data_IF_117843473559
#
_entry.id   IF_117843473559
#
_cell.length_a   1.000
_cell.length_b   1.000
_cell.length_c   1.000
_cell.angle_alpha   90.00
_cell.angle_beta   90.00
_cell.angle_gamma   90.00
#
_symmetry.space_group_name_H-M   'P 1'
#
loop_
_entity.id
_entity.type
_entity.pdbx_description
1 polymer ?
#
# COMPACT_ATOMS: atom_id res chain seq x y z
N UNK A 1 12.78 -22.68 -38.49
CA UNK A 1 14.14 -21.74 -37.66
C UNK A 1 14.11 -22.43 -36.67
N UNK A 2 15.57 -22.52 -35.96
CA UNK A 2 15.53 -23.14 -34.95
C UNK A 2 15.13 -22.96 -33.67
N UNK A 3 14.45 -23.70 -32.34
CA UNK A 3 14.14 -23.80 -31.25
C UNK A 3 15.88 -24.46 -30.84
N UNK A 4 16.37 -22.84 -31.19
CA UNK A 4 18.13 -23.26 -29.75
C UNK A 4 17.50 -23.18 -27.83
N UNK A 5 16.27 -23.94 -27.32
CA UNK A 5 16.26 -24.04 -26.03
C UNK A 5 17.85 -24.31 -25.43
N UNK A 6 18.29 -23.05 -25.26
CA UNK A 6 19.29 -23.68 -24.07
C UNK A 6 18.88 -24.18 -22.83
N UNK A 7 19.47 -25.41 -22.96
CA UNK A 7 18.54 -26.96 -21.84
C UNK A 7 19.92 -26.37 -20.60
N UNK A 8 20.12 -25.77 -19.79
CA UNK A 8 20.61 -25.66 -18.30
C UNK A 8 20.77 -26.73 -17.82
N UNK A 9 21.43 -27.46 -17.59
CA UNK A 9 21.97 -28.48 -16.67
C UNK A 9 21.32 -28.55 -15.55
N UNK A 10 20.70 -29.51 -14.97
CA UNK A 10 20.43 -29.26 -13.66
C UNK A 10 21.51 -29.16 -12.67
N UNK A 11 22.65 -29.59 -13.16
CA UNK A 11 23.50 -28.90 -11.91
C UNK A 11 24.25 -27.58 -12.48
N UNK A 12 24.00 -27.10 -13.40
CA UNK A 12 24.26 -25.48 -13.40
C UNK A 12 22.75 -24.80 -13.04
N UNK A 13 21.72 -24.97 -12.93
CA UNK A 13 20.68 -24.69 -11.97
C UNK A 13 21.43 -24.40 -10.51
N UNK A 14 21.68 -25.86 -10.11
CA UNK A 14 22.29 -25.49 -8.35
C UNK A 14 23.25 -24.29 -8.43
N UNK A 15 23.83 -24.21 -9.39
CA UNK A 15 25.49 -23.20 -9.50
C UNK A 15 24.94 -22.05 -9.42
N UNK A 16 23.43 -22.05 -10.01
CA UNK A 16 22.84 -20.40 -10.39
C UNK A 16 22.31 -20.22 -8.86
N UNK A 17 21.52 -21.25 -8.10
CA UNK A 17 21.17 -21.19 -7.07
C UNK A 17 22.33 -20.79 -5.82
N UNK A 18 23.23 -21.35 -5.84
CA UNK A 18 24.56 -21.01 -5.19
C UNK A 18 24.49 -19.56 -5.11
N UNK A 19 24.89 -19.11 -6.25
CA UNK A 19 25.55 -17.99 -6.62
C UNK A 19 24.35 -16.73 -5.95
N UNK A 20 23.01 -17.15 -6.52
CA UNK A 20 21.91 -16.48 -6.04
C UNK A 20 22.12 -16.36 -4.43
N UNK A 21 22.22 -17.36 -3.68
CA UNK A 21 21.54 -17.14 -2.09
C UNK A 21 23.06 -16.57 -1.62
N UNK A 22 24.44 -16.44 -2.52
CA UNK A 22 25.73 -16.05 -2.02
C UNK A 22 25.51 -14.15 -2.21
N UNK A 23 24.67 -14.01 -3.52
CA UNK A 23 24.43 -12.53 -3.52
C UNK A 23 23.64 -11.71 -2.39
N UNK A 24 22.59 -12.63 -1.99
CA UNK A 24 22.07 -12.46 -0.92
C UNK A 24 21.98 -12.52 0.84
N UNK A 25 23.07 -13.07 0.51
CA UNK A 25 23.86 -13.22 1.92
C UNK A 25 24.74 -11.80 2.40
N UNK A 26 25.78 -11.80 0.84
CA UNK A 26 26.68 -10.55 1.20
C UNK A 26 26.29 -9.51 1.21
N UNK A 27 25.06 -9.14 0.16
CA UNK A 27 24.06 -7.44 0.52
C UNK A 27 22.51 -8.03 1.20
N UNK A 28 22.34 -7.76 2.26
CA UNK A 28 21.27 -8.56 3.04
C UNK A 28 20.35 -6.74 2.81
N UNK A 29 20.85 -6.06 1.94
CA UNK A 29 20.36 -4.35 1.82
C UNK A 29 19.85 -4.49 0.82
N UNK A 30 19.42 -5.66 -0.06
CA UNK A 30 18.90 -5.65 -1.30
C UNK A 30 17.12 -5.17 -1.15
N UNK A 31 17.00 -3.85 -2.16
CA UNK A 31 15.76 -3.18 -1.81
C UNK A 31 14.79 -3.12 -3.40
N UNK A 32 15.46 -3.99 -4.30
CA UNK A 32 14.95 -3.88 -5.46
C UNK A 32 15.58 -5.30 -6.18
N UNK A 33 14.08 -5.82 -6.71
CA UNK A 33 14.43 -7.03 -7.61
C UNK A 33 14.09 -6.52 -8.80
N UNK A 34 14.40 -6.36 -10.17
CA UNK A 34 14.41 -6.83 -11.49
C UNK A 34 14.80 -8.01 -12.59
N UNK A 35 13.54 -8.54 -13.39
CA UNK A 35 13.96 -9.23 -14.07
C UNK A 35 14.52 -9.10 -15.66
N UNK A 36 15.66 -9.47 -15.75
CA UNK A 36 16.27 -8.68 -17.08
C UNK A 36 16.49 -9.50 -18.07
N UNK A 37 15.82 -9.21 -19.41
CA UNK A 37 16.15 -9.96 -20.49
C UNK A 37 18.23 -10.18 -21.02
N UNK A 38 18.52 -11.04 -21.36
CA UNK A 38 19.78 -11.29 -21.33
C UNK A 38 20.70 -10.70 -21.84
N UNK A 39 20.21 -9.78 -23.32
CA UNK A 39 21.25 -8.77 -23.77
C UNK A 39 20.99 -7.65 -23.45
N UNK A 40 19.98 -7.00 -22.44
CA UNK A 40 20.19 -5.92 -21.42
C UNK A 40 21.15 -6.15 -20.10
N UNK A 41 21.74 -7.21 -19.85
CA UNK A 41 22.30 -7.50 -18.57
C UNK A 41 23.69 -7.77 -18.98
N UNK A 42 23.74 -8.15 -20.40
CA UNK A 42 25.38 -7.86 -20.75
C UNK A 42 25.47 -6.40 -21.03
N UNK A 43 25.16 -5.58 -20.91
CA UNK A 43 25.15 -4.34 -21.33
C UNK A 43 25.51 -3.84 -20.01
N UNK A 44 24.83 -3.87 -19.08
CA UNK A 44 24.57 -3.65 -17.66
C UNK A 44 26.08 -3.99 -17.04
N UNK A 45 26.29 -5.12 -17.19
CA UNK A 45 27.62 -5.70 -16.71
C UNK A 45 29.01 -4.98 -17.53
N UNK A 46 28.73 -4.71 -18.43
CA UNK A 46 29.81 -3.97 -19.31
C UNK A 46 30.05 -2.38 -18.67
N UNK A 47 29.16 -2.10 -18.03
CA UNK A 47 28.67 -0.38 -17.89
C UNK A 47 29.61 -0.73 -16.52
N UNK A 48 29.07 -1.74 -15.97
CA UNK A 48 29.49 -1.70 -14.11
C UNK A 48 31.27 -2.24 -14.27
N UNK A 49 31.52 -2.84 -15.46
CA UNK A 49 33.62 -2.90 -15.13
C UNK A 49 34.45 -1.51 -15.70
N UNK A 50 33.59 -0.60 -16.65
CA UNK A 50 33.90 0.55 -17.24
C UNK A 50 33.74 1.71 -16.12
N UNK A 51 32.87 1.48 -15.15
CA UNK A 51 33.21 2.59 -13.76
C UNK A 51 34.62 1.89 -13.28
N UNK A 52 34.59 0.99 -12.67
CA UNK A 52 35.56 0.51 -12.03
C UNK A 52 37.20 0.84 -12.21
N UNK A 53 37.78 1.15 -14.01
CA UNK A 53 38.52 1.85 -14.29
C UNK A 53 38.87 3.17 -14.22
N UNK A 54 37.91 3.91 -14.39
CA UNK A 54 37.96 5.04 -14.26
C UNK A 54 37.69 5.84 -12.85
N UNK A 55 37.77 5.02 -12.03
CA UNK A 55 38.42 5.56 -10.64
C UNK A 55 39.53 5.34 -10.11
N UNK A 56 40.31 6.06 -10.70
CA UNK A 56 42.19 6.49 -10.16
C UNK A 56 41.92 7.47 -8.72
N UNK A 57 41.52 6.15 -7.72
CA UNK A 57 42.06 6.97 -5.85
C UNK A 57 42.51 5.35 -5.76
N UNK A 58 43.93 5.73 -5.48
CA UNK A 58 45.22 5.01 -4.78
C UNK A 58 44.47 3.76 -3.54
N UNK A 59 44.88 2.82 -3.40
CA UNK A 59 46.18 1.88 -2.27
C UNK A 59 45.24 2.39 -0.74
N UNK A 60 43.66 1.43 -0.84
CA UNK A 60 43.81 1.00 0.61
C UNK A 60 42.69 -0.40 1.17
N UNK A 61 42.05 -0.98 -0.16
CA UNK A 61 41.49 -2.20 0.08
C UNK A 61 41.68 -3.10 -0.74
N UNK A 62 43.28 -3.15 -1.34
CA UNK A 62 43.56 -4.51 -2.18
C UNK A 62 43.14 -5.72 -1.34
N UNK A 63 42.76 -6.04 -0.34
CA UNK A 63 42.33 -7.51 0.35
C UNK A 63 41.08 -7.47 0.18
N UNK A 64 39.80 -6.61 0.39
CA UNK A 64 38.59 -6.67 -0.36
C UNK A 64 37.91 -7.01 -1.36
N UNK A 65 39.18 -5.94 -2.37
CA UNK A 65 38.63 -6.47 -3.59
C UNK A 65 38.60 -7.61 -4.17
N UNK A 66 39.52 -8.68 -3.73
CA UNK A 66 40.30 -9.94 -3.79
C UNK A 66 39.40 -11.27 -3.66
N UNK A 67 38.16 -10.70 -3.02
CA UNK A 67 36.76 -11.78 -2.62
C UNK A 67 36.02 -11.22 -3.58
N UNK A 68 35.63 -9.95 -3.54
CA UNK A 68 34.04 -9.91 -4.29
C UNK A 68 34.77 -9.97 -6.25
N UNK A 69 36.26 -9.91 -6.44
CA UNK A 69 36.89 -10.41 -7.79
C UNK A 69 36.99 -11.74 -8.01
N UNK A 70 36.28 -12.39 -7.16
CA UNK A 70 35.98 -13.66 -7.56
C UNK A 70 34.63 -14.35 -7.92
N UNK A 71 33.74 -13.46 -7.92
CA UNK A 71 32.38 -13.12 -8.35
C UNK A 71 32.48 -12.61 -9.63
N UNK A 72 33.32 -12.06 -10.20
CA UNK A 72 33.66 -11.39 -11.50
C UNK A 72 33.42 -12.49 -12.62
N UNK A 73 32.78 -13.05 -13.14
CA UNK A 73 32.82 -13.59 -14.04
C UNK A 73 33.99 -13.98 -14.81
N UNK A 74 34.41 -14.75 -15.73
CA UNK A 74 35.62 -14.68 -16.07
C UNK A 74 35.20 -14.48 -18.24
N UNK A 75 36.22 -13.69 -18.66
CA UNK A 75 35.58 -12.83 -20.05
C UNK A 75 35.37 -13.91 -20.45
N UNK A 76 33.82 -14.17 -21.42
CA UNK A 76 33.50 -15.15 -21.88
C UNK A 76 32.05 -15.68 -21.42
N UNK A 77 31.92 -16.03 -19.82
CA UNK A 77 31.47 -16.73 -19.23
C UNK A 77 29.70 -15.89 -19.47
N UNK A 78 28.65 -15.97 -19.52
CA UNK A 78 27.01 -15.59 -19.51
C UNK A 78 26.83 -15.27 -18.36
N UNK A 79 26.46 -13.93 -17.95
CA UNK A 79 26.46 -13.07 -16.98
C UNK A 79 24.70 -13.61 -16.57
N UNK A 80 24.88 -14.35 -15.28
CA UNK A 80 23.48 -14.56 -15.31
C UNK A 80 21.96 -13.51 -14.25
N UNK A 81 23.42 -12.94 -12.96
CA UNK A 81 23.39 -11.69 -12.37
C UNK A 81 23.60 -10.57 -12.73
N UNK A 82 23.11 -9.31 -12.29
CA UNK A 82 23.46 -8.18 -11.68
C UNK A 82 23.17 -7.39 -10.80
N UNK A 83 24.37 -7.07 -9.66
CA UNK A 83 24.02 -6.80 -8.69
C UNK A 83 25.06 -5.44 -8.25
N UNK A 84 24.28 -3.96 -7.89
CA UNK A 84 24.44 -3.29 -7.89
C UNK A 84 23.79 -2.13 -7.13
N UNK A 85 24.40 -0.93 -6.07
CA UNK A 85 23.61 0.02 -5.55
C UNK A 85 22.75 -0.72 -4.95
N UNK A 86 22.66 -2.04 -4.28
CA UNK A 86 21.73 -2.79 -3.92
C UNK A 86 20.45 -3.27 -3.97
N UNK A 87 21.16 -3.50 -5.96
CA UNK A 87 19.78 -3.58 -6.63
C UNK A 87 20.12 -5.14 -7.01
N UNK A 88 18.94 -5.78 -7.70
CA UNK A 88 19.32 -7.41 -7.91
C UNK A 88 18.68 -7.44 -9.46
N UNK A 89 19.29 -8.18 -10.37
CA UNK A 89 18.92 -8.44 -11.68
C UNK A 89 19.34 -9.87 -11.82
N UNK A 90 18.18 -10.27 -12.02
CA UNK A 90 18.22 -11.82 -12.47
C UNK A 90 18.04 -12.03 -13.82
N UNK A 91 18.33 -13.19 -14.68
CA UNK A 91 18.23 -13.40 -16.23
C UNK A 91 16.86 -14.12 -16.28
N UNK A 92 16.19 -13.41 -17.30
CA UNK A 92 14.91 -13.55 -17.61
C UNK A 92 15.15 -15.33 -18.28
N UNK A 93 15.86 -15.52 -18.75
CA UNK A 93 16.29 -17.01 -19.58
C UNK A 93 16.73 -18.19 -18.34
N UNK A 94 16.99 -18.19 -17.23
CA UNK A 94 17.33 -18.88 -16.38
C UNK A 94 15.96 -18.94 -14.91
N UNK A 95 15.16 -18.37 -15.44
CA UNK A 95 14.11 -17.97 -14.14
C UNK A 95 13.33 -19.60 -14.09
N UNK A 96 12.90 -20.55 -15.11
CA UNK A 96 12.70 -21.69 -14.72
C UNK A 96 13.27 -22.58 -14.74
N UNK A 97 14.69 -23.11 -14.78
CA UNK A 97 15.81 -23.90 -14.19
C UNK A 97 16.38 -23.28 -12.91
N UNK A 98 16.21 -22.33 -12.31
CA UNK A 98 16.35 -21.62 -11.38
C UNK A 98 15.18 -21.94 -10.87
N UNK A 99 13.97 -21.45 -10.61
CA UNK A 99 13.13 -22.22 -9.45
C UNK A 99 13.39 -23.03 -9.30
N UNK A 100 13.24 -24.49 -10.16
CA UNK A 100 12.89 -25.90 -9.99
C UNK A 100 14.03 -25.89 -8.85
N UNK A 101 15.19 -25.67 -9.25
CA UNK A 101 16.67 -26.39 -8.24
C UNK A 101 16.02 -25.64 -6.88
N UNK A 102 15.76 -24.05 -6.48
CA UNK A 102 15.31 -23.73 -5.72
C UNK A 102 14.22 -24.51 -5.04
N UNK A 103 13.17 -24.58 -5.57
CA UNK A 103 11.87 -25.49 -5.10
C UNK A 103 12.09 -26.79 -4.44
N UNK A 104 13.23 -27.49 -5.26
CA UNK A 104 13.76 -28.59 -4.97
C UNK A 104 14.38 -28.73 -3.70
N UNK A 105 15.37 -27.96 -3.48
CA UNK A 105 16.24 -27.48 -2.15
C UNK A 105 14.96 -27.08 -0.97
N UNK A 106 14.20 -25.82 -1.17
CA UNK A 106 13.39 -25.74 0.07
C UNK A 106 12.79 -26.96 0.63
N UNK A 107 12.06 -27.64 -0.40
CA UNK A 107 11.41 -28.66 0.14
C UNK A 107 11.61 -29.93 0.28
N UNK A 108 13.21 -30.38 0.00
CA UNK A 108 13.92 -31.01 0.53
C UNK A 108 14.16 -30.59 2.13
N UNK A 109 15.27 -29.39 2.07
CA UNK A 109 15.39 -28.99 3.72
C UNK A 109 13.97 -29.00 4.69
N UNK A 110 12.90 -28.82 4.04
CA UNK A 110 11.60 -28.33 4.92
C UNK A 110 10.80 -29.50 5.26
N UNK A 111 10.84 -30.46 4.51
CA UNK A 111 10.90 -31.97 4.94
C UNK A 111 11.85 -33.07 5.78
N UNK A 112 13.14 -32.47 6.42
CA UNK A 112 13.65 -33.20 7.30
C UNK A 112 13.58 -31.59 7.93
N UNK A 113 13.39 -30.72 8.23
CA UNK A 113 12.83 -29.49 9.29
C UNK A 113 11.64 -29.94 9.84
N UNK A 114 10.59 -30.68 9.36
CA UNK A 114 9.49 -30.61 10.16
C UNK A 114 9.46 -32.70 10.78
N UNK A 115 10.22 -33.27 10.00
CA UNK A 115 10.71 -34.67 10.57
C UNK A 115 11.41 -34.13 12.04
N UNK A 116 12.02 -33.76 12.43
CA UNK A 116 13.42 -33.02 13.23
C UNK A 116 12.33 -32.19 14.23
N UNK A 117 11.68 -31.54 14.12
CA UNK A 117 10.58 -30.40 14.59
C UNK A 117 9.01 -31.62 15.51
N UNK A 118 8.83 -32.63 14.76
CA UNK A 118 7.60 -33.43 15.31
C UNK A 118 8.13 -34.68 16.22
N UNK A 119 9.57 -34.63 16.83
CA UNK A 119 10.20 -35.76 17.67
C UNK A 119 10.37 -34.73 18.74
N UNK A 120 9.67 -35.50 19.75
CA UNK A 120 9.47 -34.61 21.49
C UNK A 120 10.92 -34.69 22.15
N UNK A 121 11.98 -35.04 21.68
CA UNK A 121 13.32 -34.95 21.76
C UNK A 121 14.41 -33.93 21.91
N UNK A 122 13.78 -32.76 22.49
CA UNK A 122 14.35 -31.78 23.02
C UNK A 122 15.33 -31.53 24.44
N UNK A 123 16.29 -32.55 24.29
CA UNK A 123 17.42 -32.58 25.46
C UNK A 123 18.54 -30.48 25.17
N UNK A 124 18.32 -30.19 25.73
CA UNK A 124 18.80 -28.81 25.45
C UNK A 124 20.26 -28.97 25.57
N UNK A 125 21.29 -29.96 26.03
CA UNK A 125 22.63 -29.84 26.00
C UNK A 125 23.42 -30.44 25.44
N UNK A 126 22.44 -31.08 23.95
CA UNK A 126 23.07 -32.33 22.86
C UNK A 126 23.49 -31.37 21.30
N UNK A 127 24.75 -31.96 20.74
CA UNK A 127 25.42 -31.60 19.42
C UNK A 127 24.16 -31.41 18.66
N UNK A 128 22.88 -31.88 19.12
CA UNK A 128 21.86 -31.82 18.15
C UNK A 128 21.01 -30.39 17.44
N UNK A 129 21.32 -29.27 18.38
CA UNK A 129 21.10 -28.30 18.80
C UNK A 129 22.22 -27.45 17.13
N UNK A 130 23.02 -27.78 17.47
CA UNK A 130 23.94 -26.77 15.70
C UNK A 130 23.44 -27.24 14.72
N UNK A 131 22.88 -28.42 14.59
CA UNK A 131 22.56 -29.44 13.83
C UNK A 131 20.98 -28.99 13.07
N UNK A 132 19.82 -28.53 14.26
CA UNK A 132 18.81 -28.07 13.82
C UNK A 132 18.89 -26.53 13.45
N UNK A 133 19.67 -25.72 13.94
CA UNK A 133 19.88 -24.36 14.16
C UNK A 133 20.34 -24.47 12.21
N UNK A 134 21.27 -24.74 12.35
CA UNK A 134 21.84 -25.21 10.50
C UNK A 134 20.73 -25.35 9.53
N UNK A 135 19.54 -26.41 10.00
CA UNK A 135 18.53 -26.86 8.57
C UNK A 135 17.46 -25.32 9.23
N UNK A 136 17.31 -25.01 10.38
CA UNK A 136 16.99 -23.93 10.66
C UNK A 136 17.04 -22.45 9.39
N UNK A 137 18.52 -22.49 9.06
CA UNK A 137 18.77 -21.76 8.31
C UNK A 137 18.75 -21.61 6.74
N UNK A 138 18.98 -22.75 6.67
CA UNK A 138 18.85 -23.60 5.13
C UNK A 138 17.65 -23.17 4.83
N UNK A 139 16.02 -23.76 5.40
CA UNK A 139 15.45 -23.85 4.96
C UNK A 139 14.92 -21.54 5.03
N UNK A 140 15.24 -20.70 6.02
CA UNK A 140 15.16 -19.65 5.80
C UNK A 140 16.05 -19.21 4.22
N UNK A 141 16.73 -19.58 4.62
CA UNK A 141 17.62 -19.35 3.02
C UNK A 141 17.00 -19.53 1.53
N UNK A 142 17.20 -21.19 1.69
CA UNK A 142 15.98 -21.67 0.10
C UNK A 142 14.71 -20.87 0.29
N UNK A 143 13.51 -20.77 1.25
CA UNK A 143 12.62 -19.89 1.02
C UNK A 143 12.81 -18.61 0.60
N UNK A 144 13.97 -17.55 1.14
CA UNK A 144 14.25 -16.47 0.21
C UNK A 144 14.58 -16.25 -0.67
N UNK A 145 15.29 -17.35 -1.39
CA UNK A 145 15.48 -16.87 -2.84
C UNK A 145 14.05 -17.82 -3.45
N UNK A 146 13.31 -18.86 -3.11
CA UNK A 146 12.25 -19.19 -3.99
C UNK A 146 10.97 -18.14 -3.85
N UNK A 147 11.40 -17.37 -2.56
CA UNK A 147 9.84 -16.34 -2.59
C UNK A 147 10.25 -14.60 -3.23
N UNK A 148 11.65 -14.92 -4.38
CA UNK A 148 12.51 -13.77 -5.20
C UNK A 148 11.33 -14.11 -6.50
N UNK A 149 11.24 -15.78 -7.07
CA UNK A 149 10.74 -16.49 -8.30
C UNK A 149 9.77 -16.69 -8.16
N UNK A 150 9.08 -16.65 -6.93
CA UNK A 150 7.50 -17.19 -6.85
C UNK A 150 7.06 -16.42 -5.33
N UNK A 151 6.57 -14.64 -5.19
CA UNK A 151 5.96 -14.10 -4.24
C UNK A 151 5.10 -14.87 -3.59
N UNK A 152 4.39 -15.58 -4.33
CA UNK A 152 2.67 -15.98 -3.81
C UNK A 152 2.98 -17.07 -3.06
N UNK A 153 4.35 -17.94 -3.51
CA UNK A 153 4.49 -19.36 -2.94
C UNK A 153 4.24 -19.29 -1.16
N UNK A 154 2.85 -19.90 -1.02
CA UNK A 154 2.47 -19.90 0.23
C UNK A 154 3.10 -20.88 1.31
N UNK A 155 3.64 -21.98 0.97
CA UNK A 155 4.57 -22.62 2.08
C UNK A 155 5.54 -22.13 2.34
N UNK A 156 6.26 -21.17 1.58
CA UNK A 156 7.43 -20.61 1.74
C UNK A 156 7.44 -19.96 3.06
N UNK A 157 5.89 -18.79 2.39
CA UNK A 157 5.89 -17.80 3.74
C UNK A 157 5.30 -18.47 5.26
N UNK A 158 4.74 -19.74 5.11
CA UNK A 158 4.37 -20.44 6.33
C UNK A 158 5.57 -20.71 7.14
N UNK A 159 6.35 -21.59 6.18
CA UNK A 159 7.73 -22.43 6.91
C UNK A 159 8.57 -21.05 7.68
N UNK A 160 9.02 -19.91 7.26
CA UNK A 160 9.54 -18.77 7.70
C UNK A 160 8.71 -18.45 9.23
N UNK A 161 7.38 -18.87 9.21
CA UNK A 161 6.43 -18.20 10.40
C UNK A 161 6.78 -18.84 10.87
N UNK A 162 7.07 -20.27 10.79
CA UNK A 162 7.25 -21.66 11.90
C UNK A 162 8.78 -21.83 12.39
N UNK A 163 9.36 -21.47 11.65
CA UNK A 163 10.88 -21.01 11.89
C UNK A 163 10.73 -20.16 13.48
N UNK A 164 10.43 -18.89 12.41
CA UNK A 164 10.19 -17.78 13.76
C UNK A 164 9.70 -17.87 14.40
N UNK A 165 8.68 -18.43 15.12
CA UNK A 165 7.98 -18.78 16.12
C UNK A 165 8.39 -19.88 16.95
N UNK A 166 9.38 -20.48 17.22
CA UNK A 166 10.15 -21.24 17.72
C UNK A 166 11.60 -20.58 17.74
N UNK A 167 11.75 -18.95 17.68
CA UNK A 167 12.76 -18.18 17.99
C UNK A 167 12.67 -16.81 19.21
N UNK A 168 13.22 -16.92 20.41
CA UNK A 168 12.98 -15.67 21.26
C UNK A 168 13.54 -14.80 20.32
N UNK A 169 14.65 -14.85 19.89
CA UNK A 169 15.41 -13.23 19.91
C UNK A 169 15.81 -13.24 18.00
N UNK A 170 14.54 -13.39 17.63
CA UNK A 170 14.58 -13.35 16.07
C UNK A 170 15.05 -12.00 15.56
N UNK A 171 15.22 -11.37 14.56
CA UNK A 171 15.62 -10.08 13.74
C UNK A 171 14.04 -9.89 12.99
N UNK A 172 13.73 -9.54 13.80
CA UNK A 172 12.21 -9.05 12.79
C UNK A 172 12.23 -7.77 11.73
N UNK A 173 13.33 -7.35 11.81
CA UNK A 173 13.93 -6.01 10.94
C UNK A 173 14.42 -6.74 9.39
N UNK A 174 14.92 -8.23 9.52
CA UNK A 174 15.20 -9.08 8.65
C UNK A 174 13.97 -9.91 7.74
N UNK A 175 12.82 -9.94 8.26
CA UNK A 175 11.30 -10.35 7.80
C UNK A 175 11.02 -9.15 7.10
N UNK A 176 11.35 -8.20 7.79
CA UNK A 176 10.42 -6.81 7.01
C UNK A 176 11.07 -6.37 5.83
N UNK A 177 12.90 -6.61 5.73
CA UNK A 177 13.33 -6.56 4.52
C UNK A 177 12.98 -7.87 3.36
N UNK A 178 12.50 -8.86 3.59
CA UNK A 178 12.47 -9.73 2.56
C UNK A 178 10.86 -9.68 2.51
N UNK A 179 10.04 -9.47 3.08
CA UNK A 179 8.36 -8.86 2.27
C UNK A 179 8.79 -7.63 1.91
N UNK A 180 9.81 -6.53 2.15
CA UNK A 180 9.53 -5.11 1.25
C UNK A 180 10.81 -5.39 -0.51
N UNK A 181 11.25 -6.59 0.01
CA UNK A 181 11.88 -6.57 -1.44
C UNK A 181 11.00 -7.57 -2.37
N UNK A 182 10.24 -8.40 -1.91
CA UNK A 182 8.99 -9.43 -2.53
C UNK A 182 8.12 -7.80 -3.13
N UNK A 183 7.98 -7.30 -2.38
CA UNK A 183 6.93 -6.24 -2.93
C UNK A 183 7.76 -5.21 -3.66
N UNK A 184 8.78 -5.06 -4.10
CA UNK A 184 9.65 -4.19 -4.66
C UNK A 184 9.07 -4.88 -6.59
N UNK A 185 8.93 -5.70 -6.68
CA UNK A 185 8.66 -6.45 -7.79
C UNK A 185 7.13 -7.21 -7.71
N UNK A 186 6.68 -7.70 -6.58
CA UNK A 186 5.36 -7.99 -7.04
C UNK A 186 4.67 -7.34 -6.36
N UNK A 187 4.08 -5.94 -6.00
CA UNK A 187 3.26 -5.26 -5.15
C UNK A 187 2.03 -5.46 -4.79
N UNK A 188 1.51 -6.48 -5.20
CA UNK A 188 0.20 -7.23 -5.38
C UNK A 188 0.04 -8.53 -4.65
N UNK A 189 1.26 -8.94 -4.00
CA UNK A 189 1.25 -10.28 -3.38
C UNK A 189 0.49 -10.09 -1.85
N UNK A 190 -0.73 -10.22 -1.82
CA UNK A 190 -1.19 -10.54 -0.58
C UNK A 190 -0.43 -11.60 0.32
N UNK A 191 0.26 -12.98 -0.14
CA UNK A 191 1.15 -13.70 1.25
C UNK A 191 1.78 -12.90 1.56
N UNK A 192 2.91 -12.04 0.62
CA UNK A 192 4.11 -10.25 1.17
C UNK A 192 3.33 -9.68 2.20
N UNK A 193 2.04 -9.10 1.23
CA UNK A 193 1.44 -8.01 2.76
C UNK A 193 1.04 -8.61 4.12
N UNK A 194 0.47 -10.30 3.78
CA UNK A 194 -0.14 -11.20 5.10
C UNK A 194 0.96 -11.39 6.12
N UNK A 195 2.23 -12.17 5.55
CA UNK A 195 3.56 -11.76 6.35
C UNK A 195 4.30 -10.55 6.98
N UNK A 196 3.73 -9.57 6.53
CA UNK A 196 4.15 -8.18 7.02
C UNK A 196 3.49 -7.98 8.26
N UNK A 197 2.35 -7.82 8.09
CA UNK A 197 1.40 -7.98 9.12
C UNK A 197 1.66 -8.50 10.31
N UNK A 198 1.91 -9.62 10.11
CA UNK A 198 2.34 -10.78 10.91
C UNK A 198 3.22 -10.50 12.25
N UNK A 199 4.44 -10.22 11.06
CA UNK A 199 5.79 -9.77 11.44
C UNK A 199 5.81 -8.49 12.61
N UNK A 200 4.90 -7.33 12.01
CA UNK A 200 4.51 -6.59 13.05
C UNK A 200 3.59 -6.48 14.14
N UNK A 201 2.57 -7.69 14.21
CA UNK A 201 1.93 -7.78 15.24
C UNK A 201 2.82 -8.18 16.29
N UNK A 202 3.87 -9.14 16.10
CA UNK A 202 4.78 -10.16 16.70
C UNK A 202 5.33 -8.49 17.40
N UNK A 203 6.25 -7.44 16.98
CA UNK A 203 6.56 -6.29 17.24
C UNK A 203 6.00 -5.76 18.09
N UNK A 204 4.63 -5.19 18.39
CA UNK A 204 3.98 -4.57 18.70
C UNK A 204 3.71 -4.48 20.05
N UNK A 205 3.76 -6.34 20.27
CA UNK A 205 3.48 -6.86 21.53
C UNK A 205 5.00 -6.78 22.55
N UNK A 206 5.99 -6.52 22.27
CA UNK A 206 7.26 -6.50 22.55
C UNK A 206 8.08 -5.25 22.83
N UNK A 207 8.45 -4.38 21.44
CA UNK A 207 9.15 -3.20 21.32
C UNK A 207 8.79 -1.73 21.34
N UNK A 208 9.90 -1.42 22.24
CA UNK A 208 9.89 0.09 22.09
C UNK A 208 10.10 0.85 20.85
N UNK A 209 10.52 0.25 19.91
CA UNK A 209 10.66 0.95 18.80
C UNK A 209 9.23 0.99 17.73
N UNK A 210 8.22 0.75 18.01
CA UNK A 210 7.53 0.53 16.94
C UNK A 210 6.68 1.77 16.10
N UNK A 211 7.28 3.21 16.79
CA UNK A 211 6.83 4.00 16.41
C UNK A 211 8.02 4.35 14.96
N UNK A 212 9.06 3.88 15.01
CA UNK A 212 10.22 3.99 13.60
C UNK A 212 9.55 3.03 12.72
N UNK A 213 9.19 2.05 13.45
CA UNK A 213 9.13 0.88 12.29
C UNK A 213 7.42 1.53 11.55
N UNK A 214 6.81 1.79 12.35
CA UNK A 214 5.41 2.74 11.63
C UNK A 214 5.54 3.82 10.46
N UNK A 215 6.49 4.66 11.10
CA UNK A 215 7.46 5.47 9.88
C UNK A 215 8.03 5.27 8.56
N UNK A 216 8.75 4.01 8.97
CA UNK A 216 9.02 2.97 7.65
C UNK A 216 8.33 2.22 6.70
N UNK A 217 7.09 1.75 7.39
CA UNK A 217 6.22 1.16 6.63
C UNK A 217 5.24 2.89 6.09
N UNK A 218 5.01 3.35 6.33
CA UNK A 218 4.58 4.35 5.58
C UNK A 218 5.51 5.00 4.40
N UNK A 219 6.73 5.08 4.62
CA UNK A 219 7.44 5.45 3.87
C UNK A 219 7.04 4.22 2.71
N UNK A 220 7.55 3.08 3.29
CA UNK A 220 7.85 1.84 2.03
C UNK A 220 6.27 1.86 1.56
N UNK A 221 4.85 2.06 2.02
CA UNK A 221 3.72 1.76 1.15
C UNK A 221 3.58 3.35 0.43
N UNK A 222 4.26 4.50 0.63
CA UNK A 222 4.13 5.83 -0.50
C UNK A 222 5.29 4.83 -1.61
N UNK A 223 6.43 4.74 -1.30
CA UNK A 223 7.53 3.82 -2.21
C UNK A 223 7.00 3.09 -3.39
N UNK A 224 6.32 2.05 -2.65
CA UNK A 224 5.68 1.37 -3.96
C UNK A 224 4.31 1.32 -4.69
N UNK A 225 3.39 2.42 -4.00
CA UNK A 225 2.34 3.00 -4.64
C UNK A 225 2.68 4.13 -5.61
N UNK A 226 4.03 4.52 -6.18
CA UNK A 226 4.55 5.86 -7.04
C UNK A 226 5.09 4.60 -7.55
N UNK A 227 5.98 3.70 -7.00
CA UNK A 227 6.76 2.74 -8.97
C UNK A 227 5.63 1.82 -9.18
N UNK A 228 4.65 1.88 -8.92
CA UNK A 228 3.47 0.85 -9.57
C UNK A 228 3.02 2.35 -10.41
N UNK A 229 3.17 3.74 -10.27
CA UNK A 229 2.42 4.57 -10.97
C UNK A 229 2.93 4.15 -12.20
N UNK A 230 4.37 4.72 -12.40
CA UNK A 230 5.73 5.36 -12.69
C UNK A 230 5.69 3.77 -14.19
N UNK A 231 5.72 2.04 -13.62
CA UNK A 231 5.76 1.11 -14.31
C UNK A 231 4.50 1.27 -15.16
N UNK A 232 3.73 1.18 -14.77
CA UNK A 232 2.21 0.99 -15.60
C UNK A 232 2.40 2.11 -17.03
N UNK A 233 2.97 3.64 -16.59
CA UNK A 233 3.47 4.70 -17.46
C UNK A 233 4.32 4.08 -18.60
N UNK A 234 5.44 3.21 -18.37
CA UNK A 234 6.31 2.87 -19.58
C UNK A 234 5.71 2.00 -20.01
N UNK A 235 5.10 1.07 -19.61
CA UNK A 235 4.18 0.13 -20.42
C UNK A 235 3.06 0.78 -21.61
N UNK A 236 2.60 1.88 -21.06
CA UNK A 236 1.58 2.68 -21.79
C UNK A 236 2.23 3.03 -23.15
N UNK A 237 3.69 3.56 -23.03
CA UNK A 237 4.28 4.16 -23.71
C UNK A 237 4.48 3.59 -24.87
N UNK A 238 4.33 2.41 -25.11
CA UNK A 238 5.07 1.06 -26.08
C UNK A 238 3.95 0.71 -26.87
N UNK A 239 2.58 0.80 -26.55
CA UNK A 239 1.62 -0.51 -27.83
C UNK A 239 -0.08 -0.52 -27.37
N UNK A 240 -0.50 0.31 -26.43
CA UNK A 240 -1.96 0.17 -25.98
C UNK A 240 -2.99 1.59 -25.58
N UNK A 241 -4.04 1.61 -26.85
CA UNK A 241 -4.45 2.78 -26.20
C UNK A 241 -4.74 3.46 -24.59
N UNK A 242 -5.27 4.23 -24.79
CA UNK A 242 -5.15 4.89 -23.15
C UNK A 242 -6.36 4.84 -22.42
N UNK A 243 -7.26 3.77 -22.29
CA UNK A 243 -8.46 3.18 -22.15
C UNK A 243 -8.35 2.40 -20.99
N UNK A 244 -7.17 2.30 -20.38
CA UNK A 244 -7.55 1.37 -18.88
C UNK A 244 -6.71 2.57 -17.82
N UNK A 245 -7.52 3.16 -17.12
CA UNK A 245 -6.93 3.75 -15.84
C UNK A 245 -6.31 3.21 -14.99
N UNK A 246 -5.28 3.59 -14.95
CA UNK A 246 -4.78 2.52 -13.91
C UNK A 246 -4.99 2.39 -12.87
N UNK A 247 -4.86 1.09 -12.38
CA UNK A 247 -5.35 0.94 -10.91
C UNK A 247 -4.57 0.81 -10.22
N UNK A 248 -4.84 1.63 -9.29
CA UNK A 248 -3.96 2.07 -7.46
C UNK A 248 -3.63 1.25 -6.81
N UNK A 249 -2.57 0.76 -6.16
CA UNK A 249 -2.12 -0.31 -5.21
C UNK A 249 -2.97 -0.28 -4.27
N UNK A 250 -4.22 -0.80 -4.47
CA UNK A 250 -5.47 -0.58 -3.04
C UNK A 250 -4.63 -1.72 -1.95
N UNK A 251 -3.74 -2.44 -2.37
CA UNK A 251 -3.70 -3.49 -1.34
C UNK A 251 -2.00 -2.71 -0.18
N UNK A 252 -1.65 -1.97 -0.62
CA UNK A 252 -0.40 -0.99 -0.09
C UNK A 252 -1.54 -0.37 0.54
N UNK A 253 -2.51 0.95 0.22
CA UNK A 253 -3.53 1.75 0.76
C UNK A 253 -4.27 0.70 2.33
N UNK A 254 -4.24 -0.91 1.81
CA UNK A 254 -5.15 -1.09 2.92
C UNK A 254 -4.17 -1.86 3.92
N UNK A 255 -3.17 -2.06 3.54
CA UNK A 255 -2.14 -2.35 4.27
C UNK A 255 -1.61 -0.59 5.19
N UNK A 256 -1.84 -0.10 4.70
CA UNK A 256 -1.69 1.68 5.63
C UNK A 256 -2.64 1.72 6.31
N UNK A 257 -3.82 2.15 6.15
CA UNK A 257 -5.46 1.97 7.18
C UNK A 257 -5.56 0.49 7.94
N UNK A 258 -4.41 -0.51 7.87
CA UNK A 258 -4.10 -1.45 8.70
C UNK A 258 -3.80 -1.03 9.72
N UNK A 259 -2.58 -0.64 9.77
CA UNK A 259 -1.50 0.26 10.82
C UNK A 259 -2.13 1.31 11.44
N UNK A 260 -2.90 1.94 11.72
CA UNK A 260 -3.51 2.87 12.07
C UNK A 260 -3.97 2.50 13.21
N UNK A 261 -4.05 1.53 13.85
CA UNK A 261 -4.54 0.67 15.09
C UNK A 261 -3.21 0.77 15.77
N UNK A 262 -2.23 0.89 15.30
CA UNK A 262 -0.79 1.12 16.21
C UNK A 262 -0.52 2.40 16.58
N UNK A 263 -1.00 3.57 15.69
CA UNK A 263 -0.57 4.27 15.26
C UNK A 263 -0.91 5.91 16.83
N UNK A 264 0.17 6.27 17.39
CA UNK A 264 -0.06 7.39 18.41
C UNK A 264 -0.30 8.47 17.72
N UNK A 265 -2.01 9.01 18.46
CA UNK A 265 -2.41 10.14 18.10
C UNK A 265 -1.80 11.37 17.68
N UNK A 266 -0.27 11.46 18.22
CA UNK A 266 0.69 12.18 17.20
C UNK A 266 1.14 11.86 15.88
N UNK A 267 0.99 10.58 15.61
CA UNK A 267 1.40 9.80 14.35
C UNK A 267 0.34 10.22 13.33
N UNK A 268 -0.94 9.88 13.82
CA UNK A 268 -2.23 10.24 12.74
C UNK A 268 -2.20 11.52 12.65
N UNK A 269 -1.67 12.23 13.38
CA UNK A 269 -1.93 13.84 12.90
C UNK A 269 -0.64 14.06 11.76
N UNK A 270 0.55 13.58 12.01
CA UNK A 270 1.58 13.66 10.52
C UNK A 270 0.88 13.14 9.54
N UNK A 271 0.45 12.04 9.78
CA UNK A 271 -0.21 11.15 8.23
C UNK A 271 -1.38 11.93 8.03
N UNK A 272 -2.06 12.77 8.17
CA UNK A 272 -3.15 13.41 7.95
C UNK A 272 -2.73 14.46 7.19
N UNK A 273 -1.08 15.24 7.49
CA UNK A 273 -0.51 16.17 6.84
C UNK A 273 0.14 15.63 5.76
N UNK A 274 0.66 14.55 5.76
CA UNK A 274 1.63 13.72 4.91
C UNK A 274 0.73 13.52 3.40
N UNK A 275 -0.24 12.45 4.29
CA UNK A 275 -1.08 12.01 3.38
C UNK A 275 -2.18 13.03 2.63
N UNK A 276 -2.29 14.33 2.71
CA UNK A 276 -2.47 15.78 2.43
C UNK A 276 -2.11 16.21 1.00
N UNK A 277 -0.76 16.03 0.99
CA UNK A 277 0.04 16.22 -0.01
C UNK A 277 -0.37 15.03 -1.02
N UNK A 278 0.13 13.94 -0.77
CA UNK A 278 -0.36 12.92 -1.85
C UNK A 278 -1.82 13.27 -2.11
N UNK A 279 -3.11 13.13 -1.57
CA UNK A 279 -3.76 13.08 -2.35
C UNK A 279 -4.05 14.40 -2.83
N UNK A 280 -3.51 15.93 -3.00
CA UNK A 280 -3.32 16.63 -3.77
C UNK A 280 -2.59 16.59 -5.13
N UNK A 281 -2.11 15.61 -5.20
CA UNK A 281 -1.13 15.51 -6.30
C UNK A 281 -2.37 14.26 -7.05
N UNK A 282 -2.62 13.27 -6.67
CA UNK A 282 -3.50 12.19 -7.05
C UNK A 282 -4.95 12.03 -6.53
N UNK A 283 -5.41 13.51 -7.07
CA UNK A 283 -7.02 13.54 -6.50
C UNK A 283 -8.11 12.34 -7.43
N UNK A 284 -7.61 11.17 -7.82
CA UNK A 284 -8.05 10.22 -8.37
C UNK A 284 -7.67 9.41 -7.62
N UNK A 285 -7.35 8.99 -6.24
CA UNK A 285 -7.00 8.23 -6.14
C UNK A 285 -8.12 7.79 -4.48
N UNK A 286 -8.91 7.13 -5.19
CA UNK A 286 -10.15 6.75 -4.10
C UNK A 286 -9.01 5.86 -2.71
N UNK A 287 -8.46 5.21 -3.00
CA UNK A 287 -7.75 4.22 -1.81
C UNK A 287 -7.07 5.46 -0.85
N UNK A 288 -6.03 6.72 -1.43
CA UNK A 288 -5.75 7.79 -0.37
C UNK A 288 -6.54 8.24 0.52
N UNK A 289 -7.98 8.54 -0.22
CA UNK A 289 -8.90 9.66 0.54
C UNK A 289 -9.82 8.53 1.23
N UNK A 290 -9.60 7.16 1.20
CA UNK A 290 -10.43 6.48 2.18
C UNK A 290 -9.17 6.01 3.59
N UNK A 291 -7.93 5.99 3.23
CA UNK A 291 -6.85 6.64 3.88
C UNK A 291 -7.17 7.42 5.24
N UNK A 292 -7.16 8.39 4.56
CA UNK A 292 -7.86 9.66 5.35
C UNK A 292 -8.88 9.18 5.98
N UNK A 293 -9.75 9.51 5.62
CA UNK A 293 -11.18 9.13 6.31
C UNK A 293 -10.98 8.18 7.63
N UNK A 294 -10.26 6.93 7.81
CA UNK A 294 -10.19 5.80 8.69
C UNK A 294 -9.06 7.06 9.81
N UNK A 295 -8.10 7.60 9.74
CA UNK A 295 -7.31 8.77 9.95
C UNK A 295 -8.36 9.72 10.95
N UNK A 296 -9.14 10.29 10.12
CA UNK A 296 -9.89 11.19 11.14
C UNK A 296 -10.72 10.68 12.01
N UNK A 297 -11.22 9.40 11.67
CA UNK A 297 -12.27 8.81 12.61
C UNK A 297 -11.49 8.07 13.58
N UNK A 298 -10.57 7.96 13.60
CA UNK A 298 -9.24 7.36 14.62
C UNK A 298 -9.01 8.80 15.33
N UNK A 299 -8.63 9.94 14.99
CA UNK A 299 -9.21 11.03 15.84
C UNK A 299 -9.49 11.59 16.54
N UNK A 300 -11.39 11.14 16.05
CA UNK A 300 -12.77 11.22 16.29
C UNK A 300 -12.55 10.46 18.07
N UNK A 301 -12.14 9.11 17.68
CA UNK A 301 -12.99 7.94 18.68
C UNK A 301 -11.40 8.32 19.48
N UNK A 302 -10.06 8.70 19.66
CA UNK A 302 -9.25 9.59 20.43
C UNK A 302 -9.86 10.58 21.43
N UNK A 303 -10.36 11.67 20.60
CA UNK A 303 -10.96 12.30 21.40
C UNK A 303 -12.11 12.22 22.03
N UNK A 304 -12.87 11.31 21.94
CA UNK A 304 -14.31 10.37 22.44
C UNK A 304 -13.58 9.87 23.61
N UNK A 305 -12.49 9.41 24.34
CA UNK A 305 -11.83 8.31 24.75
C UNK A 305 -11.16 9.08 26.36
N UNK A 306 -11.33 10.53 25.76
CA UNK A 306 -10.68 11.19 27.57
C UNK A 306 -11.88 10.81 28.40
N UNK A 307 -11.09 10.73 29.37
CA UNK A 307 -12.14 10.58 30.46
C UNK A 307 -12.00 12.38 31.40
N UNK A 308 -11.23 13.42 31.02
CA UNK A 308 -11.44 14.50 32.10
C UNK A 308 -12.21 15.15 31.29
N UNK A 309 -13.54 15.88 31.43
CA UNK A 309 -14.18 16.45 30.55
C UNK A 309 -14.24 17.61 29.43
N UNK A 310 -12.81 18.12 30.23
CA UNK A 310 -12.26 19.43 29.90
C UNK A 310 -11.13 19.30 28.71
N UNK A 311 -10.97 18.46 28.95
CA UNK A 311 -9.70 17.88 28.08
C UNK A 311 -10.29 17.39 26.38
N UNK A 312 -11.21 16.17 27.11
CA UNK A 312 -12.30 15.85 26.17
C UNK A 312 -12.65 17.37 25.02
N UNK A 313 -13.66 18.14 25.60
CA UNK A 313 -14.42 19.11 24.57
C UNK A 313 -13.30 19.90 24.25
N UNK A 314 -11.90 20.38 24.95
CA UNK A 314 -10.61 21.25 23.97
C UNK A 314 -9.97 20.28 22.49
N UNK A 315 -9.90 19.19 22.98
CA UNK A 315 -9.42 18.51 22.04
C UNK A 315 -10.77 18.08 20.66
N UNK A 316 -11.85 18.32 20.92
CA UNK A 316 -13.03 17.73 19.89
C UNK A 316 -13.09 19.23 19.64
N UNK A 317 -12.92 20.34 20.11
CA UNK A 317 -12.49 22.02 18.92
C UNK A 317 -11.75 22.10 18.45
N UNK A 318 -10.39 20.87 18.27
CA UNK A 318 -9.44 20.99 17.54
C UNK A 318 -9.77 20.29 16.91
N UNK A 319 -10.53 18.93 16.71
CA UNK A 319 -11.14 18.17 15.34
C UNK A 319 -12.18 18.66 15.03
N UNK A 320 -13.09 19.38 15.25
CA UNK A 320 -14.31 19.98 14.20
C UNK A 320 -13.82 21.14 13.69
N UNK A 321 -12.15 21.98 14.35
CA UNK A 321 -11.41 23.29 13.54
C UNK A 321 -10.63 22.15 12.04
N UNK A 322 -10.05 20.88 12.67
CA UNK A 322 -9.46 20.39 11.42
C UNK A 322 -10.49 19.63 10.94
N UNK A 323 -11.46 19.02 11.01
CA UNK A 323 -12.71 18.89 10.16
C UNK A 323 -13.40 19.74 9.21
N UNK A 324 -13.23 21.10 9.64
CA UNK A 324 -14.08 22.73 8.70
C UNK A 324 -12.38 22.47 7.38
N UNK A 325 -11.55 22.65 8.26
CA UNK A 325 -10.17 22.95 7.20
C UNK A 325 -9.85 22.15 6.06
N UNK A 326 -10.74 20.90 6.52
CA UNK A 326 -10.80 19.36 5.49
C UNK A 326 -11.66 19.92 4.45
N UNK A 327 -12.96 20.22 5.10
CA UNK A 327 -13.89 20.50 4.11
C UNK A 327 -13.83 21.59 2.67
N UNK A 328 -13.15 22.61 3.49
CA UNK A 328 -12.45 23.65 2.71
C UNK A 328 -11.69 23.59 1.98
N UNK A 329 -10.84 22.48 2.19
CA UNK A 329 -9.33 21.96 1.53
C UNK A 329 -10.67 21.06 0.04
N UNK A 330 -11.01 20.04 0.72
CA UNK A 330 -11.50 19.25 -0.45
C UNK A 330 -12.74 20.09 -1.41
N UNK A 331 -13.36 21.42 -0.71
CA UNK A 331 -14.48 21.99 -2.07
C UNK A 331 -13.00 23.02 -2.70
N UNK A 332 -12.06 23.43 -2.31
CA UNK A 332 -10.66 23.84 -3.43
C UNK A 332 -11.02 23.06 -4.45
N UNK A 333 -10.20 21.74 -4.16
CA UNK A 333 -9.93 20.25 -5.11
C UNK A 333 -10.61 20.12 -6.10
N UNK A 334 -12.63 20.06 -5.74
CA UNK A 334 -13.79 19.59 -6.21
C UNK A 334 -13.28 20.80 -7.22
N UNK A 335 -13.70 21.80 -7.24
CA UNK A 335 -13.61 23.59 -7.79
C UNK A 335 -11.97 22.96 -8.96
N UNK A 336 -11.11 22.97 -8.56
CA UNK A 336 -9.85 22.76 -9.36
C UNK A 336 -10.05 21.71 -10.47
N UNK A 337 -10.42 20.61 -9.70
CA UNK A 337 -10.18 19.14 -10.49
C UNK A 337 -11.56 18.46 -10.93
N UNK A 338 -12.40 19.19 -11.77
CA UNK A 338 -14.00 19.06 -12.29
C UNK A 338 -13.75 17.21 -12.72
N UNK A 339 -15.32 16.79 -12.02
CA UNK A 339 -15.43 15.17 -12.30
C UNK A 339 -14.39 13.95 -12.05
N UNK A 340 -13.83 14.59 -11.00
CA UNK A 340 -13.09 13.56 -9.88
C UNK A 340 -13.98 12.86 -8.73
N UNK A 341 -14.34 11.74 -9.24
CA UNK A 341 -15.48 10.93 -8.51
C UNK A 341 -14.78 10.67 -6.74
N UNK A 342 -13.77 10.56 -6.59
CA UNK A 342 -12.80 10.66 -5.24
C UNK A 342 -13.57 11.96 -4.37
N UNK A 343 -13.19 12.97 -5.20
CA UNK A 343 -13.37 14.09 -4.34
C UNK A 343 -14.78 13.99 -3.70
N UNK A 344 -16.01 13.95 -3.98
CA UNK A 344 -16.77 13.79 -4.14
C UNK A 344 -17.46 12.90 -3.10
N UNK A 345 -16.84 11.34 -3.12
CA UNK A 345 -17.48 10.50 -1.46
C UNK A 345 -16.47 11.11 -0.64
N UNK A 346 -15.32 11.64 -0.92
CA UNK A 346 -14.59 12.18 0.44
C UNK A 346 -15.78 13.26 0.61
N UNK A 347 -16.27 14.48 0.15
CA UNK A 347 -16.71 15.32 0.30
C UNK A 347 -17.84 14.53 1.19
N UNK A 348 -18.95 13.31 0.52
CA UNK A 348 -20.08 12.87 1.26
C UNK A 348 -19.46 12.58 2.99
N UNK A 349 -18.27 11.89 2.90
CA UNK A 349 -18.06 11.41 4.38
C UNK A 349 -17.84 12.91 4.89
N UNK A 350 -17.02 13.65 4.54
CA UNK A 350 -17.49 15.14 5.49
C UNK A 350 -17.87 15.38 5.60
N UNK A 351 -19.17 15.56 5.01
CA UNK A 351 -20.31 16.66 5.24
C UNK A 351 -21.21 15.57 6.28
N UNK A 352 -21.17 14.26 6.18
CA UNK A 352 -21.99 13.38 6.52
C UNK A 352 -21.39 13.42 8.28
N UNK A 353 -20.37 12.95 8.66
CA UNK A 353 -19.54 13.37 9.72
C UNK A 353 -19.63 14.86 10.38
N UNK A 354 -19.82 15.95 10.04
CA UNK A 354 -20.07 17.39 10.61
C UNK A 354 -21.47 17.03 11.43
N UNK A 355 -22.53 17.44 10.13
CA UNK A 355 -23.89 16.67 10.82
C UNK A 355 -23.76 16.41 11.94
N UNK A 356 -23.37 14.74 11.82
CA UNK A 356 -23.18 13.74 13.09
C UNK A 356 -22.49 14.26 14.43
N UNK A 357 -21.56 14.81 13.89
CA UNK A 357 -20.70 15.48 15.29
C UNK A 357 -20.78 16.79 16.14
N UNK A 358 -20.65 17.64 14.71
CA UNK A 358 -20.58 18.57 15.55
C UNK A 358 -22.01 19.84 15.04
N UNK A 359 -23.26 18.86 13.94
CA UNK A 359 -24.39 19.68 13.72
C UNK A 359 -24.59 20.18 15.34
N UNK A 360 -24.78 19.64 16.91
CA UNK A 360 -25.53 19.93 17.87
C UNK A 360 -24.45 20.96 18.48
N UNK A 361 -25.28 22.13 18.65
CA UNK A 361 -24.36 23.64 19.74
C UNK A 361 -23.84 23.03 20.71
N UNK A 362 -22.34 23.15 21.23
CA UNK A 362 -22.16 22.51 22.60
C UNK A 362 -22.58 23.75 23.83
N UNK A 363 -23.15 24.49 23.43
CA UNK A 363 -23.70 25.50 24.72
C UNK A 363 -25.25 25.48 24.82
N UNK A 364 -25.87 24.88 24.60
CA UNK A 364 -26.95 24.01 24.93
C UNK A 364 -27.87 22.98 24.59
N UNK A 365 -27.70 21.93 24.69
CA UNK A 365 -27.62 20.55 24.93
C UNK A 365 -29.14 20.47 24.23
N UNK A 366 -30.40 20.98 25.08
CA UNK A 366 -31.96 20.89 25.02
C UNK A 366 -32.46 22.13 24.25
N UNK A 367 -31.48 23.03 23.47
CA UNK A 367 -32.43 23.50 22.45
C UNK A 367 -32.28 22.81 20.91
N UNK A 368 -33.77 22.01 20.97
CA UNK A 368 -33.61 21.29 19.23
C UNK A 368 -34.08 22.22 18.41
N UNK A 369 -34.21 23.70 18.57
CA UNK A 369 -34.29 25.11 17.45
C UNK A 369 -33.22 24.94 16.92
N UNK A 370 -32.49 25.21 17.56
CA UNK A 370 -30.80 25.75 17.21
C UNK A 370 -30.07 24.57 16.27
N UNK A 371 -30.15 22.89 17.03
CA UNK A 371 -29.79 22.64 16.30
C UNK A 371 -29.81 22.41 14.44
N UNK A 372 -30.90 22.62 14.62
CA UNK A 372 -31.93 22.91 13.30
C UNK A 372 -31.41 23.90 12.42
N UNK A 373 -31.20 25.04 13.15
CA UNK A 373 -30.38 25.92 12.49
C UNK A 373 -28.67 25.73 11.86
N UNK A 374 -28.11 25.07 12.25
CA UNK A 374 -26.79 25.17 12.52
C UNK A 374 -26.56 23.95 10.71
N UNK A 375 -27.29 23.00 11.26
CA UNK A 375 -27.35 21.94 9.99
C UNK A 375 -28.07 22.68 8.92
N UNK A 376 -29.35 23.62 9.02
CA UNK A 376 -29.65 24.67 7.78
C UNK A 376 -28.96 25.36 7.29
N UNK A 377 -27.77 26.16 7.74
CA UNK A 377 -26.97 27.04 7.17
C UNK A 377 -25.43 25.51 6.66
N UNK A 378 -25.43 24.96 7.47
CA UNK A 378 -24.15 24.08 6.60
C UNK A 378 -24.94 23.22 4.57
N UNK A 379 -26.22 23.08 4.94
CA UNK A 379 -27.21 22.91 3.79
C UNK A 379 -26.91 23.60 3.16
N UNK A 380 -27.30 24.92 3.18
CA UNK A 380 -27.27 26.03 2.31
C UNK A 380 -26.19 26.35 1.66
N UNK A 381 -25.13 26.43 2.70
CA UNK A 381 -23.69 26.44 1.93
C UNK A 381 -23.39 25.14 0.82
N UNK A 382 -23.58 23.96 0.87
CA UNK A 382 -23.52 22.32 0.21
C UNK A 382 -24.32 23.18 -1.15
N UNK A 383 -25.66 23.63 -0.25
CA UNK A 383 -26.92 23.92 -1.90
C UNK A 383 -25.47 24.74 -3.09
N UNK A 384 -25.49 25.57 -2.12
CA UNK A 384 -23.87 27.04 -3.17
C UNK A 384 -23.14 26.40 -3.82
N UNK A 385 -22.34 25.12 -3.05
CA UNK A 385 -21.42 24.59 -4.16
C UNK A 385 -22.10 23.92 -5.37
N UNK A 386 -23.12 22.87 -4.81
CA UNK A 386 -23.86 22.36 -5.99
C UNK A 386 -24.04 23.14 -7.07
N UNK A 387 -24.66 24.58 -6.89
CA UNK A 387 -25.00 25.48 -7.62
C UNK A 387 -23.88 26.11 -8.58
N UNK A 388 -22.99 26.42 -7.84
CA UNK A 388 -21.79 26.65 -8.70
C UNK A 388 -21.35 25.48 -9.71
N UNK A 389 -20.98 23.91 -9.20
CA UNK A 389 -21.04 22.93 -10.14
C UNK A 389 -21.85 22.98 -11.04
N UNK A 390 -23.18 23.38 -11.15
CA UNK A 390 -24.16 22.96 -12.00
C UNK A 390 -24.39 24.32 -12.96
N UNK A 391 -23.79 24.96 -12.40
CA UNK A 391 -23.96 26.86 -13.80
C UNK A 391 -22.62 26.69 -14.99
N UNK A 392 -21.93 25.49 -14.96
CA UNK A 392 -21.06 25.79 -15.59
C UNK A 392 -21.17 25.83 -17.33
N UNK A 393 -20.81 26.29 -17.39
CA UNK A 393 -21.79 26.27 -19.49
C UNK A 393 -21.43 24.87 -20.00
N UNK A 394 -22.93 25.12 -20.74
CA UNK A 394 -22.50 23.01 -21.90
C UNK A 394 -21.52 22.99 -22.16
N UNK A 395 -20.73 21.72 -21.67
CA UNK A 395 -19.46 21.93 -22.42
C UNK A 395 -19.83 20.15 -22.79
N UNK A 396 -19.34 19.86 -23.93
CA UNK A 396 -19.39 18.93 -24.61
C UNK A 396 -18.84 17.55 -23.55
N UNK A 397 -17.68 18.24 -22.88
CA UNK A 397 -16.59 17.27 -22.07
C UNK A 397 -17.03 16.73 -21.09
N UNK A 398 -16.50 15.40 -21.01
CA UNK A 398 -17.14 14.27 -20.03
C UNK A 398 -16.89 14.54 -18.77
N UNK A 399 -15.84 15.30 -18.19
CA UNK A 399 -15.30 15.81 -16.80
C UNK A 399 -16.49 16.54 -16.54
N UNK A 400 -17.31 17.71 -17.14
CA UNK A 400 -18.23 18.67 -16.64
C UNK A 400 -19.24 17.52 -16.63
N UNK A 401 -19.61 16.90 -17.40
CA UNK A 401 -20.90 15.99 -17.17
C UNK A 401 -21.02 15.23 -15.84
N UNK A 402 -19.90 14.45 -15.39
CA UNK A 402 -19.21 13.49 -14.31
C UNK A 402 -19.40 14.50 -13.08
N UNK A 403 -18.71 15.93 -13.23
CA UNK A 403 -19.07 16.67 -11.80
C UNK A 403 -20.38 17.00 -11.91
N UNK A 404 -21.71 17.30 -12.81
CA UNK A 404 -22.90 17.21 -12.40
C UNK A 404 -23.40 16.05 -11.78
N UNK A 405 -23.04 15.06 -12.32
CA UNK A 405 -23.55 13.95 -11.80
C UNK A 405 -23.21 13.42 -10.88
N UNK A 406 -22.05 13.66 -10.24
CA UNK A 406 -21.27 13.46 -8.79
C UNK A 406 -21.86 14.20 -7.89
N UNK A 407 -22.23 15.78 -8.28
CA UNK A 407 -22.67 16.47 -7.25
C UNK A 407 -23.99 16.87 -7.11
N UNK A 408 -24.93 16.19 -8.12
CA UNK A 408 -26.19 16.03 -7.75
C UNK A 408 -26.34 14.69 -6.94
N UNK A 409 -25.59 13.50 -7.39
CA UNK A 409 -25.82 12.06 -6.12
C UNK A 409 -25.24 12.32 -5.46
N UNK A 410 -24.43 13.39 -4.75
CA UNK A 410 -23.92 14.06 -3.69
C UNK A 410 -24.72 14.61 -2.80
N UNK A 411 -25.71 14.84 -3.12
CA UNK A 411 -26.34 16.23 -2.65
C UNK A 411 -27.76 15.69 -2.54
N UNK A 412 -28.14 14.69 -3.02
CA UNK A 412 -29.71 13.68 -2.94
C UNK A 412 -29.29 12.26 -1.88
N UNK A 413 -28.04 12.16 -1.81
CA UNK A 413 -27.78 11.07 -0.60
C UNK A 413 -27.62 11.52 0.96
N UNK A 414 -26.45 12.64 0.82
CA UNK A 414 -26.56 13.84 1.74
C UNK A 414 -28.16 14.67 2.40
N UNK A 415 -28.65 14.46 1.65
CA UNK A 415 -30.16 14.88 2.02
C UNK A 415 -31.08 13.90 2.55
N UNK A 416 -31.24 12.43 2.05
CA UNK A 416 -31.45 11.32 2.50
C UNK A 416 -30.52 10.85 3.93
N UNK A 417 -29.35 10.53 4.44
CA UNK A 417 -28.71 10.18 5.30
C UNK A 417 -29.11 10.98 6.75
N UNK A 418 -29.03 13.03 6.36
CA UNK A 418 -29.51 13.55 7.12
C UNK A 418 -31.03 13.66 7.25
N UNK A 419 -32.04 13.57 6.51
CA UNK A 419 -33.39 13.00 7.13
C UNK A 419 -33.86 11.50 7.44
N UNK A 420 -32.66 10.64 7.49
CA UNK A 420 -33.11 9.53 8.00
C UNK A 420 -32.40 8.93 9.66
N UNK A 421 -31.30 10.27 9.57
CA UNK A 421 -30.31 10.22 11.01
C UNK A 421 -31.13 11.08 12.32
N UNK A 422 -32.11 12.41 11.33
CA UNK A 422 -32.09 13.63 12.31
C UNK A 422 -33.56 13.37 12.54
N UNK A 423 -34.23 12.74 11.87
CA UNK A 423 -35.78 13.21 11.51
C UNK A 423 -35.81 14.58 11.43
N UNK A 424 -35.17 15.46 10.72
CA UNK A 424 -35.30 16.74 10.06
C UNK A 424 -35.67 16.67 8.71
N UNK A 425 -37.11 17.26 8.88
CA UNK A 425 -37.73 17.67 7.49
C UNK A 425 -37.32 19.04 6.91
N UNK A 426 -36.62 18.78 6.20
CA UNK A 426 -35.99 20.05 5.28
C UNK A 426 -36.62 20.08 3.86
N UNK A 427 -37.20 21.33 4.52
CA UNK A 427 -38.25 21.64 3.24
C UNK A 427 -37.50 22.03 1.82
N UNK A 428 -37.33 21.07 1.32
CA UNK A 428 -36.06 20.78 -0.21
C UNK A 428 -36.97 20.24 -0.98
N UNK A 429 -38.36 19.79 -0.37
CA UNK A 429 -38.79 18.60 -1.78
C UNK A 429 -38.82 18.95 -3.11
N UNK A 430 -39.14 20.14 -3.50
CA UNK A 430 -38.93 20.61 -4.90
C UNK A 430 -37.58 20.73 -5.28
N UNK A 431 -36.82 21.16 -4.52
CA UNK A 431 -34.81 21.36 -4.76
C UNK A 431 -34.50 19.52 -5.34
N UNK A 432 -35.09 18.60 -4.45
CA UNK A 432 -34.76 17.47 -4.38
C UNK A 432 -35.18 16.88 -6.02
N UNK A 433 -36.64 16.88 -6.15
CA UNK A 433 -37.34 16.86 -7.36
C UNK A 433 -36.48 16.95 -8.62
N UNK A 434 -36.09 18.25 -8.51
CA UNK A 434 -35.59 19.17 -9.58
C UNK A 434 -33.88 18.26 -10.31
N UNK A 435 -33.26 17.80 -8.97
CA UNK A 435 -32.11 17.13 -8.91
C UNK A 435 -32.12 15.90 -9.10
N UNK A 436 -33.21 14.82 -9.20
CA UNK A 436 -33.61 13.78 -9.73
C UNK A 436 -33.71 14.05 -11.13
N UNK A 437 -34.53 15.01 -11.60
CA UNK A 437 -35.13 15.10 -12.90
C UNK A 437 -33.00 15.44 -13.87
N UNK A 438 -32.67 16.67 -12.90
CA UNK A 438 -31.58 16.25 -13.84
C UNK A 438 -30.51 15.01 -13.85
N UNK A 439 -30.70 14.07 -12.98
CA UNK A 439 -29.92 12.96 -13.08
C UNK A 439 -30.60 11.64 -13.94
N UNK A 440 -32.10 11.74 -13.76
CA UNK A 440 -32.44 11.27 -15.36
C UNK A 440 -32.04 11.50 -16.48
N UNK A 441 -32.33 12.82 -16.95
CA UNK A 441 -31.55 13.49 -18.11
C UNK A 441 -30.49 13.43 -18.56
N UNK A 442 -29.37 13.61 -17.73
CA UNK A 442 -28.07 12.89 -17.81
C UNK A 442 -27.63 11.79 -17.67
N UNK A 443 -28.12 10.85 -17.30
CA UNK A 443 -27.65 9.21 -16.05
C UNK A 443 -28.88 8.49 -16.24
N UNK A 444 -29.84 8.01 -17.33
CA UNK A 444 -30.93 6.87 -17.35
C UNK A 444 -30.41 5.72 -16.66
N UNK A 445 -29.42 5.42 -16.80
CA UNK A 445 -28.58 4.35 -16.25
C UNK A 445 -28.20 4.09 -14.67
N UNK A 446 -28.41 4.93 -14.06
CA UNK A 446 -28.32 5.73 -12.57
C UNK A 446 -29.82 6.28 -12.23
N UNK A 447 -30.32 6.34 -13.02
CA UNK A 447 -32.01 6.66 -12.38
C UNK A 447 -32.85 5.51 -11.88
N UNK A 448 -32.25 4.45 -12.62
CA UNK A 448 -33.27 2.97 -12.06
C UNK A 448 -32.65 3.06 -10.62
N UNK A 449 -31.40 3.46 -10.49
CA UNK A 449 -30.81 3.34 -8.67
C UNK A 449 -31.65 4.87 -7.89
N UNK A 450 -32.37 5.13 -8.41
CA UNK A 450 -32.87 6.24 -7.76
C UNK A 450 -34.15 5.45 -6.63
N UNK A 451 -34.54 4.44 -7.54
CA UNK A 451 -35.13 3.37 -6.40
C UNK A 451 -34.83 2.29 -5.54
N UNK A 452 -33.52 2.38 -5.95
CA UNK A 452 -32.52 1.08 -5.44
C UNK A 452 -31.27 1.61 -4.49
N UNK A 453 -31.17 2.42 -4.34
CA UNK A 453 -29.96 3.44 -4.03
C UNK A 453 -29.53 3.18 -2.43
N UNK A 454 -31.13 2.19 -1.79
CA UNK A 454 -30.97 1.98 -0.95
C UNK A 454 -30.54 0.32 -0.46
N UNK A 455 -30.35 -0.30 -1.90
CA UNK A 455 -29.63 -1.48 -1.25
C UNK A 455 -28.33 -1.73 -1.08
N UNK A 456 -27.49 -0.44 -1.92
CA UNK A 456 -25.81 -1.12 -1.91
C UNK A 456 -24.98 -0.31 -0.90
N UNK A 457 -25.75 0.30 0.23
CA UNK A 457 -25.18 0.97 1.43
C UNK A 457 -25.01 -0.09 2.55
N UNK A 458 -24.71 -1.41 2.68
CA UNK A 458 -24.49 -1.95 3.56
C UNK A 458 -23.06 -2.80 3.69
N UNK A 459 -22.46 -2.53 4.92
CA UNK A 459 -20.99 -1.82 5.01
C UNK A 459 -19.71 -2.87 4.29
#
# INVERSE_FOLDING_TARGET
>A
MAKEGLLCSEEEAYDLLDQLEHILDHDPLIDEVGFIHPSHLLVLNKEADATLVSSDIQELDARMSSELSKCAAPKGKKAFFWNKDHKLGVSTAYLLPLYKAVKHKFMEALAIYKMHSGSSFMNENLPGNVAFSKLENEVMRHSRALLLLSSDFGTAWNARKAVISNKEDFSHSVELLVSALVLSFAPKSENAWSHRRWVIKRIASRCDTLEEILDKESKLVEKIAERFLWRQERILTTCVPPLQKSKMNYRAWNHRCWLISYMSSRQVLLELDTSRYWAALHVADSSCFHYRRKLMLQMLADASEQQDAVACSSQLRSVRKFWKDELDWNEMLIRRYIGREALWLHRRFLSVGWVKHFGANEQNPNGEGEVNNHVKVFMDYELSLLQDCLNVPESEFEDVQSQVIHAASYMLRLNWEICSSSGINLNQKRRISDLRELLNRLCPEKSILGGDIIYYASP
#
